data_IF_381722032269
#
_entry.id   IF_381722032269
#
_cell.length_a   1.000
_cell.length_b   1.000
_cell.length_c   1.000
_cell.angle_alpha   90.00
_cell.angle_beta   90.00
_cell.angle_gamma   90.00
#
_symmetry.space_group_name_H-M   'P 1'
#
loop_
_entity.id
_entity.type
_entity.pdbx_description
1 polymer ?
#
# COMPACT_ATOMS: atom_id res chain seq x y z
N UNK A 1 12.58 12.95 11.43
CA UNK A 1 12.89 12.42 10.41
C UNK A 1 11.86 11.84 8.88
N UNK A 2 12.20 11.85 7.73
CA UNK A 2 11.59 11.45 7.20
C UNK A 2 10.58 12.22 6.62
N UNK A 3 10.67 13.69 6.68
CA UNK A 3 9.21 14.59 6.99
C UNK A 3 8.86 14.72 5.54
N UNK A 4 9.64 14.63 4.53
CA UNK A 4 9.63 15.22 3.44
C UNK A 4 8.85 13.76 2.18
N UNK A 5 9.56 12.66 2.82
CA UNK A 5 9.76 11.54 2.21
C UNK A 5 7.73 11.28 1.95
N UNK A 6 7.43 11.19 3.39
CA UNK A 6 6.35 10.85 4.04
C UNK A 6 5.67 11.92 3.16
N UNK A 7 5.80 12.99 3.52
CA UNK A 7 4.48 14.23 2.41
C UNK A 7 4.32 13.82 0.94
N UNK A 8 5.88 13.28 0.35
CA UNK A 8 5.43 13.53 -0.69
C UNK A 8 4.63 11.93 -1.72
N UNK A 9 4.30 11.12 -0.79
CA UNK A 9 3.41 10.04 -0.76
C UNK A 9 2.43 10.24 -0.17
N UNK A 10 2.46 11.37 0.73
CA UNK A 10 1.24 11.37 0.71
C UNK A 10 -0.01 12.55 -0.35
N UNK A 11 1.14 13.59 -0.83
CA UNK A 11 0.79 13.89 -1.90
C UNK A 11 0.16 13.35 -3.31
N UNK A 12 1.16 12.23 -3.36
CA UNK A 12 0.44 11.33 -4.18
C UNK A 12 -0.56 10.32 -3.75
N UNK A 13 -0.66 9.85 -2.81
CA UNK A 13 -1.92 9.45 -2.72
C UNK A 13 -3.10 10.13 -2.48
N UNK A 14 -3.14 11.76 -1.95
CA UNK A 14 -3.99 12.40 -1.73
C UNK A 14 -4.31 12.63 -4.06
N UNK A 15 -3.37 12.93 -4.68
CA UNK A 15 -3.94 13.02 -6.37
C UNK A 15 -4.09 11.35 -7.08
N UNK A 16 -3.50 10.47 -6.18
CA UNK A 16 -4.19 9.31 -6.66
C UNK A 16 -6.03 9.13 -6.57
N UNK A 17 -6.13 9.31 -5.29
CA UNK A 17 -7.40 9.06 -5.17
C UNK A 17 -8.65 10.14 -4.95
N UNK A 18 -7.96 10.94 -5.59
CA UNK A 18 -9.16 12.16 -6.47
C UNK A 18 -8.61 12.40 -7.88
N UNK A 19 -8.13 11.92 -8.64
CA UNK A 19 -8.07 11.73 -10.18
C UNK A 19 -9.23 11.40 -10.23
N UNK A 20 -9.74 11.48 -12.08
CA UNK A 20 -10.09 10.58 -12.71
C UNK A 20 -9.57 9.61 -13.06
N UNK A 21 -10.49 8.46 -13.44
CA UNK A 21 -9.84 7.49 -13.46
C UNK A 21 -9.32 7.09 -14.60
N UNK A 22 -9.42 7.94 -15.77
CA UNK A 22 -8.64 8.00 -16.96
C UNK A 22 -7.32 8.63 -17.03
N UNK A 23 -7.49 9.51 -16.01
CA UNK A 23 -6.25 10.71 -16.26
C UNK A 23 -5.44 9.81 -14.94
N UNK A 24 -5.38 9.26 -14.07
CA UNK A 24 -4.45 8.73 -12.95
C UNK A 24 -3.11 8.51 -12.98
N UNK A 25 -2.62 8.19 -14.85
CA UNK A 25 -1.42 7.80 -15.26
C UNK A 25 -0.41 9.38 -15.09
N UNK A 26 -1.30 10.12 -15.93
CA UNK A 26 -0.90 12.02 -15.79
C UNK A 26 -0.59 12.33 -15.16
N UNK A 27 -1.73 12.76 -13.94
CA UNK A 27 -2.31 12.81 -12.81
C UNK A 27 -0.81 13.21 -12.11
N UNK A 28 -0.16 11.90 -11.64
CA UNK A 28 0.12 11.94 -10.43
C UNK A 28 2.26 11.37 -11.25
N UNK A 29 2.10 10.91 -12.79
CA UNK A 29 3.57 11.24 -13.25
C UNK A 29 4.34 11.85 -12.62
N UNK A 30 4.55 12.98 -11.68
CA UNK A 30 5.44 14.05 -11.33
C UNK A 30 5.72 13.35 -10.12
N UNK A 31 4.98 12.27 -9.55
CA UNK A 31 5.91 11.99 -8.34
C UNK A 31 6.81 10.51 -8.39
N UNK A 32 6.47 9.73 -9.48
CA UNK A 32 6.81 8.87 -9.74
C UNK A 32 8.46 9.01 -10.51
N UNK A 33 9.59 8.29 -10.61
CA UNK A 33 10.22 8.25 -11.21
C UNK A 33 10.42 7.47 -12.38
N UNK A 34 11.39 7.91 -13.33
CA UNK A 34 11.36 6.84 -14.39
C UNK A 34 12.05 5.79 -14.94
N UNK A 35 12.47 5.44 -14.11
CA UNK A 35 12.89 4.14 -13.85
C UNK A 35 12.27 3.20 -12.77
N UNK A 36 11.30 3.50 -12.62
CA UNK A 36 10.12 2.73 -11.99
C UNK A 36 9.92 1.28 -11.37
N UNK A 37 9.68 0.91 -10.47
CA UNK A 37 9.85 -0.80 -10.24
C UNK A 37 8.62 -0.96 -9.21
N UNK A 38 7.45 -1.87 -10.02
CA UNK A 38 6.65 -2.04 -8.90
C UNK A 38 7.02 -3.66 -8.86
N UNK A 39 6.46 -3.77 -7.57
CA UNK A 39 6.40 -5.19 -7.05
C UNK A 39 4.91 -5.90 -6.43
N UNK A 40 4.60 -6.47 -7.43
CA UNK A 40 2.96 -7.30 -7.16
C UNK A 40 3.34 -8.84 -6.98
N UNK A 41 2.15 -9.25 -6.74
CA UNK A 41 2.12 -10.67 -7.16
C UNK A 41 0.99 -11.03 -8.28
N UNK A 42 0.92 -12.48 -8.45
CA UNK A 42 -0.14 -12.50 -9.82
C UNK A 42 -1.73 -11.97 -9.41
N UNK A 43 -2.35 -11.65 -10.08
CA UNK A 43 -1.97 -12.12 -11.43
C UNK A 43 -1.36 -10.41 -11.92
N UNK A 44 -1.13 -9.70 -11.22
CA UNK A 44 -0.42 -8.25 -11.53
C UNK A 44 1.31 -8.70 -11.62
N UNK A 45 1.86 -9.44 -10.69
CA UNK A 45 3.43 -9.78 -11.05
C UNK A 45 4.39 -8.37 -11.19
N UNK A 46 5.52 -8.40 -11.42
CA UNK A 46 6.38 -7.13 -11.52
C UNK A 46 6.33 -6.46 -12.81
N UNK A 47 5.89 -5.00 -12.19
CA UNK A 47 5.96 -4.35 -13.79
C UNK A 47 6.82 -3.01 -13.63
N UNK A 48 7.45 -2.62 -14.47
CA UNK A 48 8.72 -1.55 -14.66
C UNK A 48 8.49 -0.01 -15.23
N UNK A 49 6.99 -0.21 -15.39
CA UNK A 49 5.88 0.96 -15.92
C UNK A 49 5.02 1.27 -15.14
N UNK A 50 4.97 2.64 -14.76
CA UNK A 50 4.44 2.77 -13.84
C UNK A 50 2.42 3.22 -14.61
N UNK A 51 2.42 3.21 -15.88
CA UNK A 51 1.28 3.76 -16.81
C UNK A 51 0.65 2.28 -16.99
N UNK A 52 1.71 1.63 -17.03
CA UNK A 52 1.06 -0.11 -16.70
C UNK A 52 0.34 -0.90 -15.34
N UNK A 53 1.23 -0.20 -14.66
CA UNK A 53 0.81 0.04 -12.87
C UNK A 53 -1.09 0.32 -12.79
N UNK A 54 -0.57 1.27 -13.78
CA UNK A 54 -2.15 2.43 -13.95
C UNK A 54 -2.97 1.50 -14.34
N UNK A 55 -2.87 0.98 -15.49
CA UNK A 55 -4.04 0.56 -16.53
C UNK A 55 -3.76 -0.99 -16.30
N UNK A 56 -3.49 -2.09 -15.61
CA UNK A 56 -3.58 -2.70 -14.72
C UNK A 56 -4.16 -3.09 -13.57
N UNK A 57 -4.15 -2.32 -12.83
CA UNK A 57 -4.74 -2.24 -11.25
C UNK A 57 -5.30 -1.16 -10.92
N UNK A 58 -4.44 0.16 -11.20
CA UNK A 58 -5.28 1.51 -10.13
C UNK A 58 -7.04 1.43 -11.10
N UNK A 59 -6.63 1.79 -12.73
CA UNK A 59 -7.73 2.02 -13.12
C UNK A 59 -9.30 0.48 -13.10
N UNK A 60 -8.59 -0.67 -13.25
CA UNK A 60 -10.05 -1.70 -13.17
C UNK A 60 -10.33 -1.65 -11.81
N UNK A 61 -9.31 -1.57 -11.04
CA UNK A 61 -9.92 -0.90 -9.28
C UNK A 61 -11.12 -0.22 -8.91
N UNK A 62 -10.40 1.11 -9.62
CA UNK A 62 -11.03 2.23 -9.36
C UNK A 62 -12.84 2.16 -9.90
N UNK A 63 -12.29 1.81 -11.27
CA UNK A 63 -13.74 1.44 -12.25
C UNK A 63 -14.56 0.17 -11.24
N UNK A 64 -14.21 -0.81 -10.77
CA UNK A 64 -14.50 -1.76 -10.26
C UNK A 64 -15.14 -1.21 -8.44
N UNK A 65 -14.76 -0.47 -8.02
CA UNK A 65 -14.90 -0.27 -6.45
C UNK A 65 -15.47 1.56 -6.41
N UNK A 66 -16.79 1.85 -6.75
CA UNK A 66 -17.42 3.39 -6.97
C UNK A 66 -17.29 3.68 -5.42
N UNK A 67 -16.62 5.03 -5.52
CA UNK A 67 -16.63 5.89 -4.10
C UNK A 67 -15.60 5.01 -3.09
N UNK A 68 -14.14 4.62 -3.68
CA UNK A 68 -13.38 4.56 -2.80
C UNK A 68 -12.73 5.12 -1.95
N UNK A 69 -12.37 4.90 -0.97
CA UNK A 69 -11.85 5.43 0.41
C UNK A 69 -10.37 4.44 0.44
N UNK A 70 -9.27 5.32 0.84
CA UNK A 70 -8.14 4.79 1.50
C UNK A 70 -8.65 5.03 3.36
N UNK A 71 -8.90 3.96 4.02
CA UNK A 71 -8.68 3.87 5.30
C UNK A 71 -7.50 3.76 6.00
N UNK A 72 -6.20 4.49 5.91
CA UNK A 72 -5.00 3.78 6.68
C UNK A 72 -5.03 3.62 8.03
N UNK A 73 -4.45 2.30 8.33
CA UNK A 73 -4.56 2.16 10.15
C UNK A 73 -2.98 2.34 10.57
N UNK A 74 -1.61 1.95 9.50
CA UNK A 74 -0.52 2.18 10.07
C UNK A 74 -0.28 3.53 8.66
N UNK A 75 0.97 4.14 8.94
CA UNK A 75 1.41 5.02 8.50
C UNK A 75 3.02 5.63 9.05
N UNK A 76 4.18 5.10 8.52
CA UNK A 76 5.18 5.32 8.86
C UNK A 76 5.95 5.42 7.36
N UNK A 77 7.31 5.61 8.46
CA UNK A 77 8.93 5.59 6.85
C UNK A 77 10.06 5.03 7.59
N UNK A 78 11.00 4.58 7.11
CA UNK A 78 12.20 4.35 7.88
C UNK A 78 13.45 3.76 6.71
N UNK A 79 15.01 4.11 7.12
CA UNK A 79 15.69 3.80 6.47
C UNK A 79 16.05 2.34 5.93
N UNK A 80 16.12 1.73 4.58
CA UNK A 80 16.75 0.65 4.57
C UNK A 80 18.07 0.49 5.19
N UNK A 81 18.57 -0.11 6.03
CA UNK A 81 19.84 -0.51 6.56
C UNK A 81 20.60 -1.89 6.37
N UNK A 82 20.24 -3.04 5.57
CA UNK A 82 21.21 -3.96 4.37
C UNK A 82 22.18 -3.52 3.95
N UNK A 83 22.99 -4.40 4.68
CA UNK A 83 24.32 -4.11 3.67
C UNK A 83 24.11 -4.18 2.40
N UNK A 84 23.97 -4.86 1.81
CA UNK A 84 23.85 -4.93 0.75
C UNK A 84 22.61 -3.83 -0.40
N UNK A 85 21.89 -3.33 0.67
CA UNK A 85 20.89 -2.50 -0.02
C UNK A 85 21.21 -1.09 -0.54
N UNK A 86 20.53 -0.37 -1.95
CA UNK A 86 21.19 1.13 -2.17
C UNK A 86 20.72 1.80 -1.12
N UNK A 87 20.49 1.59 -0.23
CA UNK A 87 19.47 2.61 0.77
C UNK A 87 18.25 2.90 0.21
N UNK A 88 17.63 4.00 0.51
CA UNK A 88 16.71 4.93 0.23
C UNK A 88 15.81 4.83 1.76
N UNK A 89 14.67 5.83 1.61
CA UNK A 89 13.91 5.81 2.85
C UNK A 89 12.51 4.99 1.88
N UNK A 90 12.41 3.88 3.21
CA UNK A 90 10.98 3.67 2.55
C UNK A 90 9.46 3.84 3.15
N UNK A 91 8.48 4.41 2.44
CA UNK A 91 7.26 4.89 3.42
C UNK A 91 6.16 3.60 3.03
N UNK A 92 5.95 3.50 4.28
CA UNK A 92 4.69 2.45 4.39
C UNK A 92 3.23 2.93 4.72
N UNK A 93 2.22 2.44 4.11
CA UNK A 93 0.97 2.71 4.36
C UNK A 93 0.18 0.98 4.10
N UNK A 94 -0.25 1.20 5.14
CA UNK A 94 -1.90 -0.37 5.60
C UNK A 94 -2.84 0.02 5.69
N UNK A 95 -3.55 -0.74 5.35
CA UNK A 95 -4.78 -0.64 5.98
C UNK A 95 -6.28 -1.40 5.00
N UNK A 96 -6.86 -0.26 4.14
CA UNK A 96 -8.18 -0.59 3.61
C UNK A 96 -8.38 0.29 2.59
N UNK A 97 -8.70 0.03 1.30
CA UNK A 97 -9.10 0.65 0.28
C UNK A 97 -10.81 0.06 0.37
N UNK A 98 -11.43 0.64 0.60
CA UNK A 98 -12.83 0.52 0.31
C UNK A 98 -13.81 0.72 -0.01
N UNK A 99 -14.82 0.63 -0.86
CA UNK A 99 -15.81 0.79 -1.69
C UNK A 99 -16.92 0.33 -2.05
N UNK A 100 -18.04 0.44 -2.89
CA UNK A 100 -18.94 -0.02 -3.50
C UNK A 100 -18.14 -1.23 -4.45
N UNK A 101 -18.27 -2.89 -4.51
CA UNK A 101 -17.86 -3.50 -5.41
C UNK A 101 -19.35 -3.53 -6.58
N UNK A 102 -19.75 -2.69 -7.25
CA UNK A 102 -20.28 -2.55 -8.58
C UNK A 102 -20.21 -2.99 -9.65
N UNK A 103 -19.16 -2.84 -10.28
CA UNK A 103 -18.47 -3.70 -11.69
C UNK A 103 -17.89 -5.13 -10.58
N UNK A 104 -17.77 -6.12 -11.44
CA UNK A 104 -16.95 -7.24 -11.56
C UNK A 104 -14.45 -6.82 -11.69
N UNK A 105 -14.60 -7.15 -10.57
CA UNK A 105 -13.33 -6.70 -10.94
C UNK A 105 -12.07 -8.31 -10.70
N UNK A 106 -10.95 -8.71 -11.69
CA UNK A 106 -10.20 -9.83 -11.53
C UNK A 106 -11.37 -11.18 -12.08
N UNK A 107 -12.85 -10.87 -12.50
CA UNK A 107 -13.68 -12.19 -13.07
C UNK A 107 -14.51 -12.54 -11.43
N UNK A 108 -14.16 -11.53 -9.58
CA UNK A 108 -14.91 -11.58 -9.04
C UNK A 108 -16.51 -10.75 -9.11
N UNK A 109 -17.52 -11.51 -9.06
CA UNK A 109 -18.63 -10.83 -9.26
C UNK A 109 -18.73 -9.53 -8.86
N UNK A 110 -19.68 -8.53 -9.03
CA UNK A 110 -20.06 -7.31 -8.59
C UNK A 110 -20.83 -7.60 -7.27
N UNK A 111 -20.58 -6.74 -6.01
CA UNK A 111 -21.65 -7.68 -4.88
C UNK A 111 -23.04 -6.52 -4.57
N UNK A 112 -22.75 -5.10 -5.24
CA UNK A 112 -23.58 -3.86 -4.75
C UNK A 112 -23.27 -3.17 -3.72
N UNK A 113 -22.42 -3.40 -2.76
CA UNK A 113 -21.98 -3.60 -1.40
C UNK A 113 -20.72 -2.90 -1.06
N UNK A 114 -21.09 -2.36 0.15
CA UNK A 114 -19.48 -1.87 0.78
C UNK A 114 -18.70 -3.62 0.71
N UNK A 115 -17.12 -3.14 0.43
CA UNK A 115 -16.49 -4.30 0.11
C UNK A 115 -15.01 -3.65 0.75
N UNK A 116 -14.24 -4.13 1.42
CA UNK A 116 -13.15 -4.04 2.00
C UNK A 116 -11.65 -4.55 1.51
N UNK A 117 -11.05 -3.91 0.30
CA UNK A 117 -9.63 -4.66 0.17
C UNK A 117 -8.80 -3.87 1.15
N UNK A 118 -8.22 -5.07 1.91
CA UNK A 118 -6.59 -5.22 2.93
C UNK A 118 -5.71 -4.57 1.99
N UNK A 119 -4.55 -3.75 2.14
CA UNK A 119 -3.96 -3.42 1.61
C UNK A 119 -2.88 -3.49 2.78
N UNK A 120 -1.05 -3.34 1.94
CA UNK A 120 -0.51 -2.79 2.69
C UNK A 120 0.68 -2.32 1.20
N UNK A 121 1.44 -1.25 1.55
CA UNK A 121 2.29 -0.25 0.31
C UNK A 121 3.36 0.23 0.97
N UNK A 122 4.61 -0.16 -0.20
CA UNK A 122 6.00 0.25 0.40
C UNK A 122 6.17 0.83 -0.27
N UNK A 123 6.18 2.53 -0.69
CA UNK A 123 6.85 2.88 -1.39
C UNK A 123 8.42 3.62 -1.35
N UNK A 124 9.52 3.49 -2.21
CA UNK A 124 11.09 3.50 -2.08
C UNK A 124 11.08 5.15 -2.96
N UNK A 125 11.57 6.13 -1.46
CA UNK A 125 11.92 7.36 -1.96
C UNK A 125 12.97 7.92 -2.07
N UNK A 126 13.28 8.32 -3.65
CA UNK A 126 15.01 8.85 -4.18
C UNK A 126 14.70 10.21 -4.68
N UNK A 127 15.70 10.64 -4.50
CA UNK A 127 16.24 12.34 -5.39
C UNK A 127 14.55 12.86 -5.75
N UNK A 128 13.53 12.83 -4.38
CA UNK A 128 12.48 13.33 -4.03
C UNK A 128 11.11 12.73 -4.78
N UNK A 129 11.32 11.44 -5.21
CA UNK A 129 10.57 10.53 -6.51
C UNK A 129 9.90 8.95 -5.70
N UNK A 130 9.20 8.63 -5.84
CA UNK A 130 8.98 7.11 -5.99
C UNK A 130 9.84 6.05 -6.72
N UNK A 131 10.68 5.65 -6.02
CA UNK A 131 11.36 5.01 -7.45
C UNK A 131 11.10 3.44 -7.14
N UNK A 132 10.48 2.63 -6.22
CA UNK A 132 9.69 1.63 -6.32
C UNK A 132 8.70 1.23 -5.26
N UNK A 133 7.96 0.53 -5.82
CA UNK A 133 6.14 0.33 -4.69
C UNK A 133 6.49 -1.04 -4.79
N UNK A 134 6.56 -1.58 -3.91
CA UNK A 134 5.63 -2.92 -2.85
C UNK A 134 4.35 -2.85 -2.78
N UNK A 135 3.37 -3.52 -3.76
CA UNK A 135 1.93 -3.42 -3.00
C UNK A 135 1.31 -5.12 -3.53
N UNK A 136 0.74 -4.89 -1.87
CA UNK A 136 0.07 -6.51 -1.62
C UNK A 136 -1.11 -6.09 -0.82
N UNK A 137 -1.93 -7.04 -1.64
CA UNK A 137 -3.68 -6.82 -0.94
C UNK A 137 -4.55 -7.92 -1.15
N UNK A 138 -4.86 -8.21 -0.43
CA UNK A 138 -6.16 -9.45 -0.24
C UNK A 138 -6.95 -9.91 -1.08
N UNK A 139 -7.02 -10.30 -2.53
CA UNK A 139 -8.02 -10.64 -2.97
C UNK A 139 -8.85 -11.69 -2.73
N UNK A 140 -8.13 -13.14 -1.84
CA UNK A 140 -9.01 -14.18 -1.53
C UNK A 140 -10.27 -13.29 -0.41
N UNK A 141 -9.90 -12.64 0.25
CA UNK A 141 -11.14 -11.67 1.18
C UNK A 141 -11.77 -10.79 0.64
N UNK A 142 -11.47 -10.61 -0.57
CA UNK A 142 -12.54 -9.76 -1.50
C UNK A 142 -13.44 -11.05 -2.25
N UNK A 143 -12.98 -11.57 -2.59
CA UNK A 143 -13.60 -13.39 -3.12
C UNK A 143 -14.23 -13.53 -2.54
N UNK A 144 -14.02 -14.03 -0.62
CA UNK A 144 -14.80 -14.13 0.15
C UNK A 144 -16.23 -13.03 0.89
N UNK A 145 -15.67 -11.95 0.49
CA UNK A 145 -17.00 -11.03 0.72
C UNK A 145 -18.07 -11.23 -0.68
N UNK A 146 -17.65 -11.57 -1.34
CA UNK A 146 -18.71 -11.97 -2.62
C UNK A 146 -19.09 -13.11 -2.63
N UNK A 147 -18.96 -13.73 -1.36
CA UNK A 147 -19.31 -15.52 -1.46
C UNK A 147 -18.93 -16.29 -2.11
N UNK A 148 -18.02 -16.29 -2.87
CA UNK A 148 -16.75 -17.17 -3.47
C UNK A 148 -15.97 -17.81 -1.98
N UNK A 149 -15.62 -19.00 -2.34
CA UNK A 149 -14.80 -19.89 -1.25
C UNK A 149 -13.60 -20.54 -1.86
N UNK A 150 -12.40 -19.27 -2.08
CA UNK A 150 -11.00 -19.97 -2.53
C UNK A 150 -10.35 -21.10 -2.13
N UNK A 151 -11.00 -21.05 -0.91
CA UNK A 151 -9.55 -21.74 0.31
C UNK A 151 -11.26 -22.99 0.72
N UNK A 152 -9.82 -24.59 1.21
CA UNK A 152 -10.83 -25.71 2.11
C UNK A 152 -11.03 -24.65 3.74
N UNK A 153 -12.38 -25.67 4.51
CA UNK A 153 -12.85 -24.99 5.25
C UNK A 153 -11.89 -24.89 6.42
N UNK A 154 -11.64 -23.59 7.10
CA UNK A 154 -11.50 -23.00 7.90
C UNK A 154 -11.86 -23.08 9.57
N UNK A 155 -11.15 -23.51 10.53
CA UNK A 155 -11.79 -23.71 11.93
C UNK A 155 -11.11 -22.25 12.42
N UNK A 156 -10.75 -21.27 12.12
CA UNK A 156 -10.85 -19.81 12.75
C UNK A 156 -11.88 -18.85 12.16
N UNK A 157 -11.90 -17.60 12.78
CA UNK A 157 -13.09 -16.53 11.86
C UNK A 157 -12.30 -15.51 11.41
N UNK A 158 -13.05 -15.20 10.27
CA UNK A 158 -12.49 -14.30 9.62
C UNK A 158 -12.94 -13.08 9.92
N UNK A 159 -12.75 -11.50 9.72
CA UNK A 159 -13.01 -10.40 10.85
C UNK A 159 -12.09 -9.42 9.57
N UNK A 160 -12.93 -8.27 9.89
CA UNK A 160 -11.91 -6.71 9.36
C UNK A 160 -11.17 -7.00 10.41
N UNK A 161 -9.38 -7.12 10.19
CA UNK A 161 -8.94 -6.64 11.38
C UNK A 161 -9.09 -5.03 11.91
N UNK A 162 -9.10 -4.32 13.00
CA UNK A 162 -8.89 -3.36 13.46
C UNK A 162 -7.71 -2.53 13.67
N UNK A 163 -7.14 -1.69 13.22
CA UNK A 163 -6.43 -0.89 13.39
C UNK A 163 -5.24 -0.80 14.90
N UNK A 164 -4.05 -0.55 15.05
CA UNK A 164 -3.67 -0.34 16.68
C UNK A 164 -4.68 -0.07 17.68
N UNK A 165 -4.55 -0.86 18.88
CA UNK A 165 -5.37 -0.30 20.09
C UNK A 165 -4.90 0.95 20.36
N UNK A 166 -3.58 1.70 20.26
CA UNK A 166 -3.34 3.19 20.55
C UNK A 166 -3.95 4.02 19.08
N UNK A 167 -4.28 3.70 18.31
CA UNK A 167 -4.71 4.71 16.73
C UNK A 167 -3.72 5.33 16.80
N UNK A 168 -2.18 5.27 17.24
CA UNK A 168 -1.11 6.09 16.99
C UNK A 168 -0.07 5.65 16.00
N UNK A 169 -0.68 5.04 14.62
CA UNK A 169 -0.22 4.08 14.01
C UNK A 169 0.01 4.98 12.74
N UNK A 170 -0.47 6.31 12.66
CA UNK A 170 -0.22 6.63 11.43
C UNK A 170 0.55 8.50 12.21
N UNK A 171 2.05 7.95 12.03
CA UNK A 171 3.29 8.55 12.25
C UNK A 171 3.22 9.62 11.32
N UNK A 172 2.42 11.11 10.95
CA UNK A 172 2.95 11.58 9.53
C UNK A 172 3.97 12.83 10.15
N UNK A 173 4.41 13.11 11.30
CA UNK A 173 5.29 13.91 11.95
C UNK A 173 6.57 13.75 11.88
N UNK A 174 7.54 14.25 12.32
CA UNK A 174 8.77 13.77 12.39
C UNK A 174 8.86 13.03 13.94
N UNK A 175 9.91 12.15 13.22
CA UNK A 175 10.28 10.91 14.51
C UNK A 175 11.46 11.81 14.86
N UNK A 176 11.64 11.80 16.08
CA UNK A 176 12.83 11.71 17.10
C UNK A 176 14.08 10.56 16.32
N UNK A 177 15.38 11.38 15.97
CA UNK A 177 16.24 10.61 15.42
C UNK A 177 16.65 9.45 16.74
N UNK A 178 16.83 10.33 18.08
CA UNK A 178 17.44 9.38 19.07
C UNK A 178 16.60 8.23 19.78
N UNK A 179 15.56 8.38 19.89
CA UNK A 179 14.47 7.37 19.60
C UNK A 179 14.68 5.88 18.75
N UNK A 180 14.39 6.22 17.06
CA UNK A 180 15.17 5.70 16.27
C UNK A 180 16.07 4.82 16.37
N UNK A 181 17.39 5.29 16.45
CA UNK A 181 18.54 4.93 17.14
C UNK A 181 18.44 3.32 18.38
N UNK A 182 17.61 3.89 19.35
CA UNK A 182 17.50 2.86 20.53
C UNK A 182 16.67 1.75 20.09
N UNK A 183 15.69 1.94 19.30
CA UNK A 183 14.41 0.78 18.69
C UNK A 183 15.46 0.45 17.86
N UNK A 184 16.61 0.89 16.59
CA UNK A 184 17.28 0.06 16.00
C UNK A 184 18.24 -0.54 16.79
N UNK A 185 18.96 -0.22 18.01
CA UNK A 185 19.88 -0.77 18.82
C UNK A 185 19.38 -2.03 19.56
N UNK A 186 18.13 -2.22 20.08
CA UNK A 186 17.96 -3.04 20.32
C UNK A 186 17.51 -4.49 19.78
N UNK A 187 17.13 -4.13 18.37
CA UNK A 187 16.77 -4.64 17.15
C UNK A 187 17.68 -5.58 17.03
N UNK A 188 18.74 -5.06 16.70
CA UNK A 188 20.36 -5.71 16.40
C UNK A 188 21.20 -6.40 17.72
N UNK A 189 20.57 -6.06 18.75
CA UNK A 189 20.60 -6.91 19.82
C UNK A 189 19.77 -8.26 19.67
N UNK A 190 18.91 -7.89 19.42
CA UNK A 190 18.05 -9.67 19.42
C UNK A 190 18.00 -10.36 18.66
N UNK A 191 18.46 -9.70 16.97
CA UNK A 191 19.08 -10.32 16.22
C UNK A 191 20.48 -11.08 16.39
N UNK A 192 21.41 -10.29 16.87
CA UNK A 192 23.02 -11.32 17.40
C UNK A 192 22.75 -12.02 18.67
N UNK A 193 22.00 -11.73 19.90
CA UNK A 193 21.84 -12.95 20.80
C UNK A 193 21.10 -14.11 20.64
N UNK A 194 20.96 -14.64 19.36
CA UNK A 194 20.55 -16.09 19.14
C UNK A 194 21.43 -16.26 18.28
#
# INVERSE_FOLDING_TARGET
MFHSEKQLVRDYYQQLDTSLVDNIADSTATYIADDYLWRGYHPFNEQKDYSQVVALFWQPLRQSFKHMQRREDIFMAGKNRLPDSDGGVWVVSMGHLMGLLDEPWLGIPATGKMTFLRYCEFHKVANNKIVESAMFFDIPHVMMQAGLNPFPPMTGAQLVQPGPMTHNGLIYDESDPAEGDKTIAAIDFMVNDI
#
